data_IF_371603724281
#
_entry.id   IF_371603724281
#
_cell.length_a   1.000
_cell.length_b   1.000
_cell.length_c   1.000
_cell.angle_alpha   90.00
_cell.angle_beta   90.00
_cell.angle_gamma   90.00
#
_symmetry.space_group_name_H-M   'P 1'
#
loop_
_entity.id
_entity.type
_entity.pdbx_description
1 polymer ?
#
# COMPACT_ATOMS: atom_id res chain seq x y z
N UNK A 1 7.20 9.06 -2.85
CA UNK A 1 6.41 8.70 -3.16
C UNK A 1 6.33 6.90 -2.80
N UNK A 2 5.27 5.97 -2.04
CA UNK A 2 4.98 4.81 -2.11
C UNK A 2 5.44 4.14 -3.49
N UNK A 3 6.60 3.86 -3.79
CA UNK A 3 7.23 3.12 -4.94
C UNK A 3 6.00 2.03 -5.17
N UNK A 4 6.87 1.33 -6.42
CA UNK A 4 5.75 0.10 -7.15
C UNK A 4 5.42 -0.93 -6.30
N UNK A 5 7.24 -1.05 -5.69
CA UNK A 5 7.03 -2.18 -4.87
C UNK A 5 6.04 -2.29 -3.52
N UNK A 6 5.85 -1.26 -3.08
CA UNK A 6 5.21 -0.80 -2.28
C UNK A 6 3.55 -0.86 -2.13
N UNK A 7 3.29 -0.81 -3.51
CA UNK A 7 2.11 -0.56 -4.15
C UNK A 7 1.61 -2.42 -4.32
N UNK A 8 2.65 -3.09 -4.78
CA UNK A 8 2.11 -4.21 -5.27
C UNK A 8 2.25 -5.11 -3.99
N UNK A 9 2.99 -4.69 -3.10
CA UNK A 9 3.13 -5.48 -1.60
C UNK A 9 1.28 -4.94 -0.97
N UNK A 10 1.37 -4.10 -1.04
CA UNK A 10 0.02 -3.54 -0.14
C UNK A 10 -1.19 -4.48 -1.33
N UNK A 11 -1.51 -4.47 -2.64
CA UNK A 11 -2.56 -4.77 -3.86
C UNK A 11 -1.99 -6.31 -3.02
N UNK A 12 -1.07 -7.39 -2.83
CA UNK A 12 -0.78 -8.08 -2.45
C UNK A 12 -1.82 -8.46 -1.19
N UNK A 13 -1.24 -7.92 -0.63
CA UNK A 13 -1.68 -7.68 1.34
C UNK A 13 -2.95 -7.80 1.28
N UNK A 14 -3.96 -7.26 0.64
CA UNK A 14 -5.40 -6.83 0.80
C UNK A 14 -6.00 -7.96 -0.14
N UNK A 15 -5.39 -8.92 -1.21
CA UNK A 15 -5.86 -9.91 -2.25
C UNK A 15 -5.79 -10.47 -1.33
N UNK A 16 -4.69 -11.37 -0.07
CA UNK A 16 -4.55 -12.09 0.44
C UNK A 16 -5.67 -12.08 1.85
N UNK A 17 -5.78 -11.04 2.32
CA UNK A 17 -6.69 -10.77 3.13
C UNK A 17 -8.18 -11.05 2.59
N UNK A 18 -8.78 -10.69 1.44
CA UNK A 18 -9.49 -10.96 1.09
C UNK A 18 -9.93 -12.59 0.25
N UNK A 19 -8.97 -12.83 -0.25
CA UNK A 19 -8.79 -14.19 -1.02
C UNK A 19 -8.59 -15.33 0.14
N UNK A 20 -7.97 -15.43 0.94
CA UNK A 20 -7.80 -16.78 2.15
C UNK A 20 -8.03 -16.11 3.67
N UNK A 21 -8.72 -16.15 4.04
CA UNK A 21 -8.96 -14.99 5.44
C UNK A 21 -8.61 -15.97 6.67
N UNK A 22 -9.20 -17.31 6.31
CA UNK A 22 -8.09 -18.12 7.20
C UNK A 22 -6.97 -18.20 7.52
N UNK A 23 -6.00 -18.44 6.01
CA UNK A 23 -4.47 -18.46 6.14
C UNK A 23 -4.01 -17.08 6.86
N UNK A 24 -4.86 -15.80 6.29
CA UNK A 24 -4.27 -14.81 6.79
C UNK A 24 -4.07 -14.73 7.69
N UNK A 25 -5.20 -15.11 8.52
CA UNK A 25 -5.66 -14.83 10.40
C UNK A 25 -4.88 -16.12 11.62
N UNK A 26 -4.08 -17.08 10.69
CA UNK A 26 -3.05 -18.09 11.37
C UNK A 26 -2.10 -17.06 11.68
N UNK A 27 -1.76 -17.28 13.20
CA UNK A 27 -0.36 -17.17 13.58
C UNK A 27 1.08 -17.69 12.83
N UNK A 28 1.45 -16.93 12.17
CA UNK A 28 2.73 -17.15 11.03
C UNK A 28 3.90 -17.28 11.95
N UNK A 29 4.49 -17.81 12.26
CA UNK A 29 5.89 -18.04 13.21
C UNK A 29 7.20 -17.42 12.37
N UNK A 30 6.65 -17.51 11.19
CA UNK A 30 7.68 -16.77 10.22
C UNK A 30 6.79 -15.50 9.10
N UNK A 31 6.66 -14.24 9.44
CA UNK A 31 5.90 -13.65 8.43
C UNK A 31 6.68 -13.42 7.11
N UNK A 32 6.44 -13.89 6.30
CA UNK A 32 6.26 -14.01 4.34
C UNK A 32 6.37 -12.67 3.96
N UNK A 33 5.07 -11.67 4.74
CA UNK A 33 5.51 -10.22 4.33
C UNK A 33 6.76 -9.56 4.77
N UNK A 34 7.18 -10.46 5.72
CA UNK A 34 8.83 -9.34 6.37
C UNK A 34 9.89 -9.69 5.19
N UNK A 35 9.97 -11.27 4.70
CA UNK A 35 10.99 -11.57 3.59
C UNK A 35 10.71 -10.94 2.54
N UNK A 36 9.27 -11.06 2.26
CA UNK A 36 8.67 -10.04 1.06
C UNK A 36 9.40 -8.51 0.52
N UNK A 37 9.17 -8.09 1.90
CA UNK A 37 9.86 -6.43 2.18
C UNK A 37 11.58 -6.36 1.99
N UNK A 38 11.93 -7.31 2.78
CA UNK A 38 13.74 -7.46 2.38
C UNK A 38 13.80 -7.53 1.51
N UNK A 39 13.07 -8.53 0.28
CA UNK A 39 13.37 -9.09 -0.56
C UNK A 39 13.22 -7.58 -1.56
N UNK A 40 12.12 -6.83 -1.61
CA UNK A 40 12.08 -5.46 -2.27
C UNK A 40 13.10 -4.82 -2.20
N UNK A 41 13.44 -4.48 -0.60
CA UNK A 41 14.23 -3.33 -0.18
C UNK A 41 15.94 -3.98 -0.97
N UNK A 42 16.07 -4.71 -0.90
CA UNK A 42 17.36 -5.58 -1.40
C UNK A 42 17.65 -5.30 -2.85
N UNK A 43 16.59 -5.60 -3.79
CA UNK A 43 16.34 -5.33 -4.66
C UNK A 43 16.27 -3.62 -5.98
N UNK A 44 15.68 -3.08 -4.98
CA UNK A 44 15.35 -1.70 -5.32
C UNK A 44 16.69 -0.92 -5.01
N UNK A 45 17.75 -1.77 -3.86
CA UNK A 45 19.53 -1.18 -3.83
C UNK A 45 19.92 -1.74 -5.16
N UNK A 46 19.68 -3.00 -5.43
CA UNK A 46 20.60 -3.29 -6.53
C UNK A 46 19.98 -2.61 -8.06
N UNK A 47 18.54 -2.59 -8.38
CA UNK A 47 18.44 -1.76 -9.25
C UNK A 47 19.14 -0.19 -9.38
N UNK A 48 19.47 0.46 -7.78
CA UNK A 48 20.17 1.64 -7.97
C UNK A 48 21.65 1.58 -7.75
N UNK A 49 22.46 0.38 -7.77
CA UNK A 49 23.69 0.48 -7.77
C UNK A 49 24.30 1.17 -9.52
N UNK A 50 24.00 0.50 -10.41
CA UNK A 50 24.21 1.45 -11.88
C UNK A 50 24.58 2.26 -11.81
N UNK A 51 23.19 3.42 -11.21
CA UNK A 51 23.62 4.89 -11.19
C UNK A 51 24.54 5.76 -10.32
N UNK A 52 25.56 5.10 -9.99
CA UNK A 52 26.51 5.30 -9.15
C UNK A 52 27.50 5.64 -10.33
N UNK A 53 27.83 4.70 -11.08
CA UNK A 53 28.31 4.44 -11.64
C UNK A 53 28.64 5.37 -13.08
N UNK A 54 29.68 6.11 -13.47
CA UNK A 54 30.15 7.31 -14.36
C UNK A 54 29.13 7.42 -15.52
N UNK A 55 29.11 8.24 -16.15
CA UNK A 55 28.51 7.92 -17.61
C UNK A 55 26.63 7.75 -17.30
N UNK A 56 26.32 6.90 -16.36
CA UNK A 56 24.96 5.73 -15.96
C UNK A 56 24.10 6.42 -14.92
N UNK A 57 24.17 7.83 -14.83
CA UNK A 57 23.57 8.52 -13.48
C UNK A 57 22.33 9.51 -14.38
N UNK A 58 21.45 9.91 -13.44
CA UNK A 58 20.14 10.51 -13.73
C UNK A 58 20.83 12.77 -13.28
N UNK A 59 20.56 13.29 -14.35
CA UNK A 59 20.73 14.45 -14.05
C UNK A 59 19.26 15.28 -13.88
N UNK A 60 19.55 16.61 -12.96
CA UNK A 60 18.38 16.78 -12.68
C UNK A 60 17.78 18.18 -13.86
N UNK A 61 17.09 17.99 -14.73
CA UNK A 61 16.91 19.16 -15.50
C UNK A 61 15.67 20.38 -14.81
N UNK A 62 16.26 21.21 -14.91
CA UNK A 62 15.07 22.19 -14.47
C UNK A 62 14.43 23.23 -14.98
N UNK A 63 14.28 22.45 -16.32
CA UNK A 63 13.15 23.47 -17.11
C UNK A 63 12.20 22.57 -17.43
N UNK A 64 12.30 21.83 -16.80
CA UNK A 64 11.24 20.58 -16.79
C UNK A 64 10.53 19.93 -15.09
N UNK A 65 11.50 20.40 -14.74
CA UNK A 65 11.52 20.33 -12.96
C UNK A 65 11.86 18.27 -12.76
N UNK A 66 12.61 17.67 -13.62
CA UNK A 66 12.46 16.05 -13.61
C UNK A 66 13.93 15.76 -13.84
N UNK A 67 14.14 14.39 -13.34
CA UNK A 67 15.04 13.60 -13.30
C UNK A 67 15.12 12.80 -14.76
N UNK A 68 16.09 12.96 -15.52
CA UNK A 68 16.24 12.34 -16.77
C UNK A 68 17.74 11.45 -16.97
N UNK A 69 17.86 11.16 -17.75
CA UNK A 69 18.80 10.14 -18.21
C UNK A 69 19.83 11.47 -18.30
N UNK A 70 21.42 11.03 -18.68
CA UNK A 70 22.45 11.97 -18.77
C UNK A 70 22.30 10.97 -20.38
N UNK A 71 22.98 12.35 -21.50
CA UNK A 71 23.28 11.83 -23.08
C UNK A 71 24.09 10.52 -22.94
N UNK A 72 24.66 9.68 -22.33
CA UNK A 72 25.19 8.26 -22.44
C UNK A 72 24.09 7.72 -22.59
N UNK A 73 24.64 6.43 -23.30
CA UNK A 73 23.79 4.86 -23.61
C UNK A 73 23.67 4.04 -22.65
N UNK A 74 24.40 4.09 -21.20
CA UNK A 74 24.07 3.58 -20.35
C UNK A 74 22.98 4.31 -19.56
N UNK A 75 22.62 5.85 -19.36
CA UNK A 75 21.74 6.17 -18.90
C UNK A 75 20.29 5.87 -19.24
N UNK A 76 20.77 5.75 -20.75
CA UNK A 76 19.58 5.77 -22.05
C UNK A 76 18.74 4.61 -21.10
N UNK A 77 19.64 3.39 -21.31
CA UNK A 77 19.24 1.64 -21.05
C UNK A 77 18.80 1.59 -20.05
N UNK A 78 19.04 2.27 -18.62
CA UNK A 78 19.07 2.41 -17.39
C UNK A 78 17.40 2.88 -17.01
N UNK A 79 17.32 3.94 -17.63
CA UNK A 79 16.06 4.36 -17.65
C UNK A 79 14.89 3.98 -18.36
N UNK A 80 14.93 3.64 -19.24
CA UNK A 80 14.24 2.38 -19.99
C UNK A 80 13.77 1.23 -19.25
N UNK A 81 14.76 0.56 -19.13
CA UNK A 81 14.47 -0.58 -17.92
C UNK A 81 13.56 -0.10 -16.82
N UNK A 82 14.09 0.71 -16.08
CA UNK A 82 13.35 1.08 -14.79
C UNK A 82 11.78 1.60 -15.11
N UNK A 83 11.81 1.80 -16.32
CA UNK A 83 10.67 2.91 -16.61
C UNK A 83 9.61 1.65 -17.09
N UNK A 84 10.07 0.76 -17.63
CA UNK A 84 9.01 -0.62 -18.41
C UNK A 84 9.07 -1.69 -16.97
N UNK A 85 10.25 -1.38 -16.21
CA UNK A 85 9.54 -2.35 -14.94
C UNK A 85 8.33 -1.79 -13.56
N UNK A 86 8.49 -0.50 -13.89
CA UNK A 86 7.55 0.48 -13.15
C UNK A 86 6.54 0.37 -14.14
N UNK A 87 6.37 0.68 -14.94
CA UNK A 87 5.03 0.39 -16.07
C UNK A 87 4.46 -1.15 -15.65
N UNK A 88 5.01 -2.67 -15.51
CA UNK A 88 5.04 -3.29 -15.32
C UNK A 88 4.35 -3.90 -14.12
N UNK A 89 5.34 -3.39 -13.24
CA UNK A 89 4.65 -3.56 -11.67
C UNK A 89 2.86 -2.68 -11.65
N UNK A 90 2.72 -1.47 -12.20
CA UNK A 90 1.44 -1.11 -11.77
C UNK A 90 0.31 -1.51 -12.59
N UNK A 91 0.66 -2.13 -13.73
CA UNK A 91 -0.44 -2.65 -14.89
C UNK A 91 -0.96 -4.26 -13.11
N UNK A 92 0.05 -5.04 -13.32
CA UNK A 92 0.17 -6.13 -12.43
C UNK A 92 -0.82 -5.32 -11.16
N UNK A 93 -0.47 -4.73 -9.96
CA UNK A 93 -1.19 -4.39 -8.71
C UNK A 93 -2.46 -3.69 -9.11
N UNK A 94 -2.30 -2.98 -10.29
CA UNK A 94 -3.80 -2.58 -10.97
C UNK A 94 -4.94 -4.20 -10.91
N UNK A 95 -4.34 -4.78 -11.55
CA UNK A 95 -5.20 -6.06 -12.30
C UNK A 95 -5.08 -6.90 -10.66
N UNK A 96 -4.15 -7.15 -9.70
CA UNK A 96 -5.22 -7.67 -8.10
C UNK A 96 -5.78 -6.72 -7.66
N UNK A 97 -5.51 -5.56 -7.81
CA UNK A 97 -6.54 -4.93 -7.30
C UNK A 97 -8.06 -4.72 -8.05
N UNK A 98 -8.31 -4.51 -8.64
CA UNK A 98 -9.46 -5.30 -9.80
C UNK A 98 -10.13 -6.68 -9.19
N UNK A 99 -9.24 -7.76 -9.25
CA UNK A 99 -9.85 -8.71 -9.15
C UNK A 99 -9.70 -8.99 -7.15
N UNK A 100 -9.32 -8.00 -6.42
CA UNK A 100 -9.61 -7.96 -5.14
C UNK A 100 -10.96 -7.30 -5.21
N UNK A 101 -11.63 -6.16 -6.02
CA UNK A 101 -12.33 -5.72 -6.10
C UNK A 101 -13.64 -6.20 -6.75
N UNK A 102 -13.65 -6.85 -7.59
CA UNK A 102 -14.43 -7.92 -8.36
C UNK A 102 -15.23 -9.29 -7.26
N UNK A 103 -13.74 -9.74 -6.45
CA UNK A 103 -14.35 -10.91 -5.50
C UNK A 103 -15.29 -10.26 -4.53
N UNK A 104 -15.00 -9.08 -4.01
CA UNK A 104 -15.66 -8.63 -3.08
C UNK A 104 -16.89 -8.19 -3.03
N UNK A 105 -17.41 -7.92 -4.57
CA UNK A 105 -18.86 -7.78 -5.19
C UNK A 105 -19.14 -8.99 -5.09
N UNK A 106 -18.83 -10.33 -5.84
CA UNK A 106 -19.36 -11.32 -5.44
C UNK A 106 -19.85 -11.62 -4.20
N UNK A 107 -18.64 -11.85 -3.07
CA UNK A 107 -19.28 -11.92 -2.00
C UNK A 107 -20.15 -11.21 -1.30
N UNK A 108 -20.04 -10.00 -1.42
CA UNK A 108 -21.13 -8.82 -1.54
C UNK A 108 -22.86 -9.52 -1.55
N UNK A 109 -22.58 -10.09 -2.73
CA UNK A 109 -24.13 -10.98 -3.13
C UNK A 109 -24.47 -11.88 -2.22
N UNK A 110 -23.37 -12.72 -2.05
CA UNK A 110 -23.48 -14.13 -1.91
C UNK A 110 -24.17 -14.40 0.07
N UNK A 111 -23.74 -13.14 1.09
CA UNK A 111 -23.30 -13.46 2.46
C UNK A 111 -24.65 -13.23 3.57
N UNK A 112 -24.48 -13.82 3.80
CA UNK A 112 -25.07 -13.90 5.77
C UNK A 112 -23.97 -14.36 6.35
N UNK A 113 -22.84 -13.31 6.70
CA UNK A 113 -21.95 -13.12 7.15
C UNK A 113 -22.49 -11.92 8.28
N UNK A 114 -21.38 -12.30 9.82
CA UNK A 114 -21.41 -11.65 10.76
C UNK A 114 -21.27 -10.07 10.75
N UNK A 115 -22.00 -9.47 10.99
CA UNK A 115 -21.89 -7.66 11.04
C UNK A 115 -20.35 -7.05 10.98
N UNK A 116 -19.82 -8.08 11.71
CA UNK A 116 -18.27 -7.01 12.20
C UNK A 116 -17.45 -7.67 10.64
N UNK A 117 -17.31 -9.26 10.20
CA UNK A 117 -16.94 -8.86 8.66
C UNK A 117 -17.00 -8.65 8.00
N UNK A 118 -18.38 -8.17 7.48
CA UNK A 118 -18.89 -7.24 6.56
C UNK A 118 -18.04 -5.57 7.01
N UNK A 119 -18.43 -5.22 8.20
CA UNK A 119 -17.97 -3.89 8.11
C UNK A 119 -16.30 -3.91 7.78
N UNK A 120 -15.44 -5.10 8.13
CA UNK A 120 -14.13 -5.01 7.76
C UNK A 120 -13.75 -4.93 5.80
N UNK A 121 -14.75 -5.39 5.59
CA UNK A 121 -14.76 -5.59 3.95
C UNK A 121 -14.86 -4.49 3.38
N UNK A 122 -16.17 -3.81 4.16
CA UNK A 122 -16.57 -2.55 3.21
C UNK A 122 -15.43 -1.26 3.83
N UNK A 123 -14.23 -1.59 4.44
CA UNK A 123 -13.40 -0.90 5.37
C UNK A 123 -12.19 -1.32 3.63
N UNK A 124 -12.11 -2.14 3.83
CA UNK A 124 -10.99 -2.50 2.97
C UNK A 124 -11.11 -2.08 1.51
N UNK A 125 -12.87 -2.58 1.00
CA UNK A 125 -13.09 -1.57 0.17
C UNK A 125 -12.81 -0.57 -0.53
N UNK A 126 -13.45 0.47 0.49
CA UNK A 126 -13.49 1.86 0.75
C UNK A 126 -12.34 2.49 0.18
N UNK A 127 -11.41 1.64 1.06
CA UNK A 127 -9.62 1.39 1.03
C UNK A 127 -9.05 1.44 -0.43
N UNK A 128 -9.35 0.66 -1.05
CA UNK A 128 -9.19 0.22 -2.41
C UNK A 128 -9.35 0.98 -3.26
N UNK A 129 -10.48 1.47 -3.20
CA UNK A 129 -11.35 2.37 -4.46
C UNK A 129 -10.49 3.41 -4.26
N UNK A 130 -10.58 4.46 -2.74
CA UNK A 130 -10.14 5.58 -2.88
C UNK A 130 -8.66 5.36 -3.26
N UNK A 131 -7.83 4.88 -2.74
CA UNK A 131 -6.52 4.94 -3.07
C UNK A 131 -6.20 4.70 -4.46
N UNK A 132 -6.95 3.65 -5.68
CA UNK A 132 -6.51 3.59 -6.90
C UNK A 132 -7.53 4.37 -7.59
N UNK A 133 -8.29 5.03 -7.15
CA UNK A 133 -8.60 6.40 -8.07
C UNK A 133 -7.35 7.85 -7.75
N UNK A 134 -6.78 7.66 -6.51
CA UNK A 134 -6.16 8.75 -6.16
C UNK A 134 -4.38 8.60 -6.67
N UNK A 135 -4.53 6.89 -7.04
CA UNK A 135 -3.12 6.98 -7.57
C UNK A 135 -3.43 7.18 -9.08
N UNK A 136 -4.43 6.91 -9.84
CA UNK A 136 -5.07 7.05 -11.15
C UNK A 136 -4.72 8.48 -11.70
N UNK A 137 -5.45 9.92 -10.67
CA UNK A 137 -5.24 11.13 -10.67
C UNK A 137 -4.35 11.51 -10.86
N UNK A 138 -2.99 10.92 -10.16
CA UNK A 138 -1.59 11.26 -9.59
C UNK A 138 -0.97 10.81 -11.32
N UNK A 139 -1.53 9.67 -11.34
CA UNK A 139 -0.63 9.49 -13.10
C UNK A 139 -1.40 10.18 -14.11
N UNK A 140 -2.37 10.73 -14.33
CA UNK A 140 -3.03 11.64 -15.74
C UNK A 140 -1.87 12.54 -15.30
N UNK A 141 -2.26 13.14 -13.94
CA UNK A 141 -1.88 14.93 -13.65
C UNK A 141 -0.54 15.05 -14.51
N UNK A 142 0.75 13.55 -14.12
CA UNK A 142 1.81 14.06 -14.18
C UNK A 142 2.27 13.40 -15.72
N UNK A 143 1.43 12.50 -16.60
CA UNK A 143 1.46 12.12 -17.39
C UNK A 143 1.22 12.77 -18.65
N UNK A 144 -0.12 13.79 -18.40
CA UNK A 144 -1.17 14.87 -19.71
C UNK A 144 -1.30 16.02 -18.80
N UNK A 145 -1.26 16.41 -17.36
CA UNK A 145 -1.44 17.82 -17.37
C UNK A 145 -0.31 18.67 -17.28
N UNK A 146 0.76 17.39 -16.97
CA UNK A 146 2.21 18.63 -16.90
C UNK A 146 2.62 19.03 -18.30
N UNK A 147 2.13 18.77 -19.54
CA UNK A 147 2.61 19.52 -20.72
C UNK A 147 1.42 20.69 -21.10
N UNK A 148 0.36 20.63 -20.40
CA UNK A 148 -0.95 22.05 -20.86
C UNK A 148 -0.37 23.46 -20.65
N UNK A 149 0.50 23.31 -19.90
CA UNK A 149 0.89 24.76 -19.57
C UNK A 149 2.67 24.76 -19.70
N UNK A 150 3.32 25.32 -20.43
CA UNK A 150 4.54 25.57 -20.06
C UNK A 150 5.16 26.52 -18.54
N UNK A 151 4.73 26.40 -18.00
CA UNK A 151 5.30 27.45 -16.78
C UNK A 151 5.78 25.84 -15.61
N UNK A 152 6.85 26.45 -15.34
CA UNK A 152 7.64 25.72 -14.53
C UNK A 152 6.92 25.58 -13.20
N UNK A 153 6.08 26.41 -12.71
CA UNK A 153 5.67 26.48 -11.34
C UNK A 153 4.29 25.36 -11.56
N UNK A 154 3.64 25.62 -12.51
CA UNK A 154 2.57 24.62 -13.15
C UNK A 154 2.78 23.49 -12.90
N UNK A 155 4.00 22.76 -13.68
CA UNK A 155 4.09 21.39 -13.63
C UNK A 155 5.00 20.86 -12.56
N UNK A 156 5.71 22.09 -11.50
CA UNK A 156 5.99 21.92 -9.99
C UNK A 156 4.74 20.95 -9.19
N UNK A 157 3.43 22.23 -9.55
CA UNK A 157 2.47 22.47 -8.89
C UNK A 157 1.55 20.41 -8.86
N UNK A 158 1.73 20.48 -10.56
CA UNK A 158 1.00 18.89 -10.57
C UNK A 158 2.01 18.26 -10.38
N UNK A 159 3.47 18.03 -10.37
CA UNK A 159 4.16 16.64 -9.97
C UNK A 159 4.20 16.74 -8.65
N UNK A 160 4.63 17.50 -7.46
CA UNK A 160 5.28 17.49 -6.15
C UNK A 160 4.09 17.80 -5.27
N UNK A 161 3.11 18.61 -5.13
CA UNK A 161 2.25 18.33 -4.73
C UNK A 161 0.77 17.47 -4.95
N UNK A 162 0.30 16.94 -5.86
CA UNK A 162 -0.17 15.78 -6.41
C UNK A 162 0.49 14.34 -5.95
N UNK A 163 1.66 14.54 -6.24
CA UNK A 163 2.77 13.20 -5.08
C UNK A 163 2.45 13.27 -3.52
N UNK A 164 2.70 14.56 -3.07
CA UNK A 164 2.66 14.70 -1.88
C UNK A 164 1.08 13.97 -1.16
N UNK A 165 0.05 14.47 -1.82
CA UNK A 165 -1.27 14.87 -1.35
C UNK A 165 -1.60 13.16 -1.58
N UNK A 166 -1.09 12.34 -3.06
CA UNK A 166 -1.41 10.94 -2.52
C UNK A 166 -1.02 10.12 -1.33
N UNK A 167 0.64 10.50 -1.32
CA UNK A 167 1.00 10.10 -0.09
C UNK A 167 0.77 10.31 1.58
N UNK A 168 -0.26 11.56 1.37
CA UNK A 168 -0.97 12.15 2.41
C UNK A 168 -2.07 11.26 2.68
N UNK A 169 -2.73 11.23 1.63
CA UNK A 169 -3.96 10.57 1.38
C UNK A 169 -4.06 9.02 2.15
N UNK A 170 -2.89 8.34 1.36
CA UNK A 170 -2.47 7.12 1.60
C UNK A 170 -2.30 6.50 3.22
N UNK A 171 -1.25 7.83 3.75
CA UNK A 171 -1.09 7.81 5.50
C UNK A 171 -2.70 7.59 6.28
N UNK A 172 -3.20 8.84 5.73
CA UNK A 172 -4.41 9.21 6.16
C UNK A 172 -6.04 7.97 6.58
N UNK A 173 -5.74 7.40 5.04
CA UNK A 173 -7.01 6.73 4.71
C UNK A 173 -6.49 4.84 5.37
N UNK A 174 -4.95 4.30 5.71
CA UNK A 174 -4.87 3.81 6.55
C UNK A 174 -4.78 3.77 7.86
N UNK A 175 -4.25 5.07 8.44
CA UNK A 175 -4.80 5.38 9.91
C UNK A 175 -6.35 5.14 10.58
N UNK A 176 -6.90 6.46 9.69
CA UNK A 176 -8.17 6.56 10.08
C UNK A 176 -9.14 4.83 10.17
N UNK A 177 -8.69 4.01 8.99
CA UNK A 177 -9.80 2.82 8.81
C UNK A 177 -9.05 1.59 9.63
N UNK A 178 -7.53 1.35 10.05
CA UNK A 178 -7.11 0.76 10.61
C UNK A 178 -7.29 1.02 12.61
N UNK A 179 -7.71 2.11 12.65
CA UNK A 179 -7.53 2.53 14.14
C UNK A 179 -8.70 2.34 14.65
N UNK A 180 -10.10 2.37 13.77
CA UNK A 180 -11.30 2.25 14.12
C UNK A 180 -11.98 0.67 14.10
N UNK A 181 -10.69 -0.23 14.02
CA UNK A 181 -10.90 -1.97 13.60
C UNK A 181 -10.19 -2.28 15.36
N UNK A 182 -9.07 -1.70 15.93
CA UNK A 182 -7.95 -2.46 17.02
C UNK A 182 -9.19 -1.69 18.30
N UNK A 183 -10.22 -1.23 18.49
CA UNK A 183 -11.33 -1.03 19.43
C UNK A 183 -11.95 -2.78 19.80
N UNK A 184 -11.99 -3.93 19.44
CA UNK A 184 -12.14 -5.33 20.20
C UNK A 184 -11.35 -5.51 20.87
N UNK A 185 -9.97 -5.41 21.11
CA UNK A 185 -8.87 -6.11 21.00
C UNK A 185 -8.44 -5.77 23.14
N UNK A 186 -8.73 -4.32 22.84
CA UNK A 186 -9.21 -3.35 24.64
C UNK A 186 -9.86 -4.37 25.64
N UNK A 187 -11.13 -4.08 24.60
CA UNK A 187 -12.32 -5.01 25.36
C UNK A 187 -12.49 -6.28 25.79
N UNK A 188 -11.83 -7.72 24.77
CA UNK A 188 -11.35 -8.42 25.38
C UNK A 188 -10.10 -8.60 26.47
N UNK A 189 -9.06 -8.05 26.47
CA UNK A 189 -8.60 -7.56 27.43
C UNK A 189 -9.12 -7.52 28.78
N UNK A 190 -9.86 -6.37 28.81
CA UNK A 190 -10.85 -6.17 30.04
C UNK A 190 -11.75 -6.99 30.12
N UNK A 191 -12.30 -7.80 29.92
CA UNK A 191 -12.72 -9.00 29.78
C UNK A 191 -12.65 -9.89 30.33
N UNK A 192 -11.03 -10.46 30.29
CA UNK A 192 -10.07 -11.69 30.70
C UNK A 192 -9.77 -11.20 32.07
N UNK A 193 -9.41 -10.13 32.01
CA UNK A 193 -9.29 -9.79 33.36
C UNK A 193 -9.79 -9.03 34.17
N UNK A 194 -11.18 -8.89 34.27
CA UNK A 194 -12.23 -8.68 34.60
C UNK A 194 -13.40 -10.32 35.14
N UNK A 195 -12.94 -11.15 34.31
CA UNK A 195 -13.10 -12.73 34.56
C UNK A 195 -11.88 -13.10 35.55
N UNK A 196 -10.97 -13.24 35.51
CA UNK A 196 -10.00 -13.60 36.56
C UNK A 196 -9.84 -12.95 37.56
N UNK A 197 -10.57 -11.94 37.79
CA UNK A 197 -10.71 -11.36 39.23
C UNK A 197 -11.76 -11.79 39.69
N UNK A 198 -13.02 -11.91 38.79
CA UNK A 198 -14.28 -12.68 39.93
C UNK A 198 -14.04 -14.03 39.93
N UNK A 199 -13.22 -14.62 39.42
CA UNK A 199 -12.50 -16.35 39.49
C UNK A 199 -11.86 -16.36 40.79
N UNK A 200 -11.25 -15.20 41.04
CA UNK A 200 -10.40 -14.74 42.06
C UNK A 200 -11.13 -14.52 43.49
N UNK A 201 -11.98 -13.60 43.28
CA UNK A 201 -13.03 -13.84 44.59
C UNK A 201 -13.85 -14.77 45.23
N UNK A 202 -13.66 -15.66 44.21
CA UNK A 202 -14.68 -17.15 44.86
C UNK A 202 -14.23 -17.93 45.35
N UNK A 203 -12.90 -18.00 45.31
CA UNK A 203 -12.12 -19.07 45.93
C UNK A 203 -11.45 -18.56 47.11
N UNK A 204 -11.85 -17.80 48.10
CA UNK A 204 -11.47 -17.62 49.29
C UNK A 204 -13.20 -17.86 50.22
N UNK A 205 -13.70 -18.55 49.77
CA UNK A 205 -14.67 -19.04 50.86
C UNK A 205 -14.81 -20.87 50.77
N UNK A 206 -13.98 -21.41 50.74
CA UNK A 206 -13.87 -22.79 51.42
C UNK A 206 -12.64 -23.62 51.80
N UNK A 207 -11.56 -23.46 52.82
CA UNK A 207 -10.97 -24.28 53.47
C UNK A 207 -11.14 -23.66 54.75
N UNK A 208 -11.93 -24.65 55.63
CA UNK A 208 -11.95 -25.10 57.38
C UNK A 208 -12.07 -23.95 57.88
#
# INVERSE_FOLDING_TARGET
MSGPFTQISLAINRSMAINFPYRFNRPNTFSVTKIALIFWWISAILVSLPSLMDGCGFIFYVEFVSWGPMDDPCSAHLSEYVTYLVISMAICSFSINCFSIFKILQQSQIDQTSALRKRRRRKMFIQCVIQDCTHSIDVINNTFLYSLIDAVWFQFLCGAISALTVILLDGVLMSVLHQKSATPANTAAEKTVTRHFRSSSVITTTVV
#
